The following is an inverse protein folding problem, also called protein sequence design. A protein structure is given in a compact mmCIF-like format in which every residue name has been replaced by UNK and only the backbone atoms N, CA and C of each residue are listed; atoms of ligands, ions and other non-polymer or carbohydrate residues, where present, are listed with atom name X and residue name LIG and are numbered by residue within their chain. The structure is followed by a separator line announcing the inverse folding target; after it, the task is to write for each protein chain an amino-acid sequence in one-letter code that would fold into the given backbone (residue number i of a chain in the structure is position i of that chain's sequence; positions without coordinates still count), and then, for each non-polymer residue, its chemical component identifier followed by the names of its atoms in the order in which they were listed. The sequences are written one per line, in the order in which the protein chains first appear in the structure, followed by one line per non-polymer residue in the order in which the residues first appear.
data_IF_347312400714
#
_entry.id   IF_347312400714
#
_cell.length_a   1.000
_cell.length_b   1.000
_cell.length_c   1.000
_cell.angle_alpha   90.00
_cell.angle_beta   90.00
_cell.angle_gamma   90.00
#
_symmetry.space_group_name_H-M   'P 1'
#
loop_
_entity.id
_entity.type
_entity.pdbx_description
1 polymer ?
#
# COMPACT_ATOMS: atom_id res chain seq x y z
N UNK A 1 5.40 -54.23 -0.06
CA UNK A 1 6.35 -53.61 0.94
C UNK A 1 5.67 -52.14 1.42
N UNK A 2 6.19 -52.85 2.70
CA UNK A 2 5.26 -51.14 3.54
C UNK A 2 6.49 -50.33 3.14
N UNK A 3 6.35 -49.06 2.54
CA UNK A 3 7.13 -47.78 2.93
C UNK A 3 6.86 -47.45 4.22
N UNK A 4 7.77 -47.49 5.22
CA UNK A 4 7.51 -46.89 6.14
C UNK A 4 8.13 -45.57 6.46
N UNK A 5 7.77 -44.47 6.45
CA UNK A 5 7.86 -42.69 6.44
C UNK A 5 8.56 -42.17 7.35
N UNK A 6 9.77 -42.14 7.24
CA UNK A 6 11.24 -41.65 8.33
C UNK A 6 10.63 -40.12 8.66
N UNK A 7 9.74 -39.72 8.22
CA UNK A 7 9.36 -38.26 8.73
C UNK A 7 8.69 -38.07 10.04
N UNK A 8 8.72 -37.32 10.87
CA UNK A 8 8.48 -36.82 12.26
C UNK A 8 7.05 -36.34 12.19
N UNK A 9 5.81 -36.62 12.65
CA UNK A 9 4.40 -36.45 12.08
C UNK A 9 4.26 -34.94 12.06
N UNK A 10 5.37 -34.44 12.66
CA UNK A 10 4.86 -32.98 13.01
C UNK A 10 5.43 -32.08 11.61
N UNK A 11 6.26 -32.69 10.95
CA UNK A 11 6.98 -32.38 9.18
C UNK A 11 5.46 -32.19 8.59
N UNK A 12 4.44 -33.23 8.41
CA UNK A 12 2.87 -32.96 7.76
C UNK A 12 2.36 -31.83 8.02
N UNK A 13 2.32 -31.47 9.22
CA UNK A 13 1.66 -30.54 9.89
C UNK A 13 1.90 -28.61 9.51
N UNK A 14 3.20 -29.15 9.30
CA UNK A 14 3.64 -28.02 8.88
C UNK A 14 4.02 -27.63 7.45
N UNK A 15 4.16 -28.42 6.80
CA UNK A 15 4.02 -28.58 5.78
C UNK A 15 2.81 -28.42 5.10
N UNK A 16 1.44 -28.84 5.94
CA UNK A 16 0.29 -28.62 5.32
C UNK A 16 0.10 -27.12 5.92
N UNK A 17 0.80 -26.69 7.17
CA UNK A 17 0.35 -25.09 7.31
C UNK A 17 0.71 -24.06 6.23
N UNK A 18 2.37 -24.44 5.94
CA UNK A 18 3.33 -23.43 4.99
C UNK A 18 2.00 -23.51 3.66
N UNK A 19 1.79 -24.34 3.01
CA UNK A 19 1.17 -24.81 2.03
C UNK A 19 -0.26 -23.89 1.96
N UNK A 20 -0.88 -23.79 3.37
CA UNK A 20 -2.09 -22.75 3.35
C UNK A 20 -1.87 -21.41 3.61
N UNK A 21 -0.27 -21.43 3.86
CA UNK A 21 -0.80 -19.62 4.06
C UNK A 21 0.06 -19.31 2.71
N UNK A 22 1.09 -19.77 2.37
CA UNK A 22 2.15 -19.59 0.76
C UNK A 22 1.37 -19.52 0.08
N UNK A 23 0.12 -20.76 -0.37
CA UNK A 23 -0.92 -20.01 -1.41
C UNK A 23 -1.56 -19.30 -1.60
N UNK A 24 -2.50 -18.59 -0.56
CA UNK A 24 -3.34 -17.43 -0.64
C UNK A 24 -2.30 -16.26 -0.55
N UNK A 25 -0.98 -16.05 -0.01
CA UNK A 25 0.07 -15.20 0.39
C UNK A 25 0.29 -14.73 -1.33
N UNK A 26 0.64 -15.95 -2.21
CA UNK A 26 1.28 -15.55 -3.16
C UNK A 26 0.23 -15.08 -3.87
N UNK A 27 -1.24 -16.00 -4.45
CA UNK A 27 -2.62 -15.47 -4.58
C UNK A 27 -2.53 -13.73 -4.12
N UNK A 28 -2.64 -13.07 -3.24
CA UNK A 28 -2.94 -11.77 -2.34
C UNK A 28 -1.70 -11.32 -2.79
N UNK A 29 -0.24 -11.44 -3.41
CA UNK A 29 0.46 -10.83 -3.95
C UNK A 29 0.44 -10.38 -5.19
N UNK A 30 -0.17 -11.70 -5.98
CA UNK A 30 -0.29 -11.52 -7.17
C UNK A 30 -1.53 -10.66 -7.62
N UNK A 31 -2.25 -10.17 -7.06
CA UNK A 31 -3.30 -9.69 -7.17
C UNK A 31 -2.89 -7.79 -6.71
N UNK A 32 -2.54 -7.98 -5.75
CA UNK A 32 -2.21 -6.40 -5.33
C UNK A 32 -0.48 -5.57 -5.78
N UNK A 33 0.15 -6.50 -5.76
CA UNK A 33 2.12 -5.63 -5.62
C UNK A 33 2.17 -6.39 -7.11
N UNK A 34 2.40 -7.32 -7.25
CA UNK A 34 2.84 -8.28 -9.03
C UNK A 34 2.20 -6.95 -10.06
N UNK A 35 3.32 -6.49 -10.78
CA UNK A 35 3.44 -5.83 -11.67
C UNK A 35 3.55 -6.96 -13.16
N UNK A 36 2.50 -7.33 -13.65
CA UNK A 36 1.88 -7.83 -14.97
C UNK A 36 2.40 -7.16 -16.26
N UNK A 37 2.74 -5.79 -16.18
CA UNK A 37 3.51 -5.07 -17.26
C UNK A 37 2.23 -4.69 -18.07
N UNK A 38 2.65 -4.17 -19.33
CA UNK A 38 1.89 -3.15 -19.96
C UNK A 38 0.81 -3.69 -20.97
N UNK A 39 -0.22 -4.38 -20.19
CA UNK A 39 -1.28 -5.25 -20.92
C UNK A 39 -2.44 -4.74 -20.19
N UNK A 40 -3.69 -4.82 -20.55
CA UNK A 40 -4.95 -4.77 -19.28
C UNK A 40 -4.91 -6.11 -18.59
N UNK A 41 -4.66 -6.06 -17.31
CA UNK A 41 -5.24 -7.13 -16.23
C UNK A 41 -6.01 -7.24 -15.41
N UNK A 42 -6.89 -8.11 -15.26
CA UNK A 42 -8.26 -8.42 -14.68
C UNK A 42 -7.71 -7.46 -13.08
N UNK A 43 -6.50 -7.82 -12.56
CA UNK A 43 -6.66 -7.25 -11.60
C UNK A 43 -5.78 -5.35 -11.61
N UNK A 44 -6.12 -4.60 -13.03
CA UNK A 44 -5.86 -3.32 -12.60
C UNK A 44 -6.88 -2.41 -11.39
N UNK A 45 -7.68 -2.67 -11.85
CA UNK A 45 -8.68 -2.21 -10.81
C UNK A 45 -8.96 -2.20 -9.37
N UNK A 46 -8.93 -3.63 -8.68
CA UNK A 46 -8.32 -3.79 -7.49
C UNK A 46 -7.13 -3.31 -7.12
N UNK A 47 -5.83 -3.14 -7.79
CA UNK A 47 -4.81 -2.02 -7.58
C UNK A 47 -5.40 -0.88 -7.45
N UNK A 48 -5.63 0.04 -8.54
CA UNK A 48 -5.83 1.22 -8.34
C UNK A 48 -7.04 1.57 -7.17
N UNK A 49 -7.48 0.92 -6.78
CA UNK A 49 -9.00 0.94 -5.35
C UNK A 49 -7.73 0.94 -4.16
N UNK A 50 -7.07 -0.06 -4.33
CA UNK A 50 -5.99 -0.29 -3.22
C UNK A 50 -5.04 0.96 -3.35
N UNK A 51 -4.36 1.61 -4.21
CA UNK A 51 -3.39 2.59 -4.73
C UNK A 51 -4.55 4.13 -3.81
N UNK A 52 -5.78 4.16 -4.39
CA UNK A 52 -6.42 5.46 -3.68
C UNK A 52 -6.89 5.28 -2.18
N UNK A 53 -6.81 3.91 -1.74
CA UNK A 53 -6.82 3.88 0.12
C UNK A 53 -5.54 4.06 0.18
N UNK A 54 -4.41 3.95 0.16
CA UNK A 54 -3.08 4.17 0.12
C UNK A 54 -3.36 5.80 -0.21
N UNK A 55 -3.70 6.66 -0.59
CA UNK A 55 -3.70 7.67 -1.11
C UNK A 55 -4.19 8.43 0.10
N UNK A 56 -5.41 7.63 0.61
CA UNK A 56 -6.61 8.27 1.28
C UNK A 56 -5.41 8.71 2.73
N UNK A 57 -4.93 7.21 3.11
CA UNK A 57 -4.85 6.95 4.39
C UNK A 57 -2.90 7.44 4.59
N UNK A 58 -2.62 7.76 3.88
CA UNK A 58 -1.21 8.97 3.86
C UNK A 58 -1.20 10.42 3.14
N UNK A 59 -2.63 10.35 2.76
CA UNK A 59 -3.24 12.05 3.07
C UNK A 59 -3.72 12.73 4.63
N UNK A 60 -3.59 14.18 4.41
CA UNK A 60 -3.88 14.67 6.00
C UNK A 60 -5.35 14.51 6.04
N UNK A 61 -5.65 14.55 6.94
CA UNK A 61 -7.34 14.27 7.13
C UNK A 61 -7.47 15.65 7.08
N UNK A 62 -8.88 15.26 6.80
CA UNK A 62 -9.54 17.26 6.19
C UNK A 62 -9.45 17.75 7.16
N UNK A 63 -9.52 17.65 8.77
CA UNK A 63 -9.05 19.16 9.54
C UNK A 63 -7.42 18.97 9.51
N UNK A 64 -6.71 18.69 8.92
CA UNK A 64 -4.94 18.90 8.76
C UNK A 64 -4.97 19.25 7.46
N UNK A 65 -6.01 18.68 6.70
CA UNK A 65 -5.75 19.86 5.20
C UNK A 65 -6.36 21.39 5.56
N UNK A 66 -7.39 21.08 6.20
CA UNK A 66 -7.46 23.04 6.83
C UNK A 66 -6.50 23.59 7.68
N UNK A 67 -5.77 23.55 8.28
CA UNK A 67 -4.76 23.86 9.34
C UNK A 67 -3.30 24.15 8.20
N UNK A 68 -2.98 23.48 7.12
CA UNK A 68 -2.53 23.40 5.84
C UNK A 68 -3.11 24.32 5.04
N UNK A 69 -4.07 24.74 4.68
CA UNK A 69 -4.48 25.77 3.80
C UNK A 69 -4.37 27.15 4.52
N UNK A 70 -5.14 27.36 5.68
CA UNK A 70 -5.00 28.76 6.05
C UNK A 70 -3.42 28.88 6.39
N UNK A 71 -2.29 27.80 6.66
CA UNK A 71 -1.13 29.00 6.69
C UNK A 71 -0.44 28.90 5.79
N UNK A 72 -0.90 28.07 4.74
CA UNK A 72 -0.22 28.46 3.31
C UNK A 72 -0.95 29.65 2.86
N UNK A 73 -2.24 30.05 3.24
CA UNK A 73 -2.84 31.63 2.64
C UNK A 73 -2.18 32.70 3.55
N UNK A 74 -1.65 32.18 5.58
CA UNK A 74 -0.84 33.64 6.04
C UNK A 74 0.77 33.84 5.47
N UNK A 75 0.74 32.69 4.82
CA UNK A 75 2.70 32.95 4.57
C UNK A 75 2.08 33.74 3.01
N UNK A 76 1.30 33.37 2.39
CA UNK A 76 1.07 34.27 0.60
C UNK A 76 0.65 35.89 1.05
N UNK A 77 0.01 36.03 2.12
CA UNK A 77 -0.38 37.19 2.42
C UNK A 77 0.48 38.09 2.97
N UNK A 78 1.74 37.20 4.09
CA UNK A 78 2.94 38.10 4.23
C UNK A 78 3.86 37.93 3.56
N UNK A 79 4.47 37.30 2.29
CA UNK A 79 4.69 37.27 1.32
C UNK A 79 4.63 38.47 0.62
N UNK A 80 2.93 38.93 0.33
CA UNK A 80 2.68 40.10 -0.43
C UNK A 80 2.51 41.04 0.43
N UNK A 81 2.79 41.28 1.08
CA UNK A 81 3.10 41.91 2.44
C UNK A 81 4.62 42.51 2.68
N UNK A 82 5.58 42.27 1.67
CA UNK A 82 7.33 42.60 2.21
C UNK A 82 7.26 43.36 0.47
N UNK A 83 7.20 44.85 1.60
CA UNK A 83 7.60 45.76 0.77
C UNK A 83 8.78 45.87 -0.34
N UNK A 84 9.00 46.07 -1.54
CA UNK A 84 10.13 46.70 -2.03
C UNK A 84 10.28 47.94 -1.19
N UNK A 85 11.63 48.06 0.05
CA UNK A 85 11.84 49.45 0.37
C UNK A 85 12.99 49.16 0.90
N UNK A 86 13.83 48.69 -0.54
CA UNK A 86 15.48 48.98 -0.43
C UNK A 86 15.58 49.07 -2.19
N UNK A 87 15.56 50.83 -2.40
CA UNK A 87 16.02 51.33 -3.04
C UNK A 87 15.91 52.75 -2.70
#
# INVERSE_FOLDING_TARGET
MEIKDFRKPWVYKTVSLVNWLVIPAVAFYSVFFYDWGDGYHVFTEPQRWMRRQQEAFFSLSPEQQKIVDEETKQLDNAASQKPTSAA
#
